data_IF_729531411118
#
_entry.id   IF_729531411118
#
_cell.length_a   1.000
_cell.length_b   1.000
_cell.length_c   1.000
_cell.angle_alpha   90.00
_cell.angle_beta   90.00
_cell.angle_gamma   90.00
#
_symmetry.space_group_name_H-M   'P 1'
#
loop_
_entity.id
_entity.type
_entity.pdbx_description
1 polymer ?
#
# COMPACT_ATOMS: atom_id res chain seq x y z
N UNK A 1 4.48 -16.60 -1.06
CA UNK A 1 4.52 -16.25 -1.92
C UNK A 1 5.87 -14.66 -1.85
N UNK A 2 6.79 -15.21 -3.06
CA UNK A 2 7.95 -14.33 -2.59
C UNK A 2 7.78 -13.71 -4.20
N UNK A 3 7.52 -12.04 -3.93
CA UNK A 3 8.56 -11.20 -4.82
C UNK A 3 9.91 -11.63 -5.24
N UNK A 4 9.68 -12.15 -6.55
CA UNK A 4 11.49 -12.41 -7.34
C UNK A 4 12.45 -11.58 -6.83
N UNK A 5 12.33 -10.22 -6.24
CA UNK A 5 13.27 -9.13 -6.34
C UNK A 5 13.37 -8.98 -5.07
N UNK A 6 13.08 -9.39 -4.20
CA UNK A 6 12.77 -8.76 -2.40
C UNK A 6 12.56 -10.63 -1.80
N UNK A 7 13.36 -10.89 -0.84
CA UNK A 7 13.27 -12.19 -0.09
C UNK A 7 12.43 -11.70 1.30
N UNK A 8 11.48 -11.05 0.56
CA UNK A 8 9.95 -10.54 1.79
C UNK A 8 9.08 -11.73 1.41
N UNK A 9 8.37 -12.53 2.27
CA UNK A 9 7.44 -13.20 1.89
C UNK A 9 6.02 -12.11 2.23
N UNK A 10 5.44 -12.01 1.22
CA UNK A 10 3.96 -11.80 1.15
C UNK A 10 2.95 -13.05 1.63
N UNK A 11 2.30 -12.75 2.98
CA UNK A 11 1.46 -13.73 3.57
C UNK A 11 -0.03 -13.46 3.28
N UNK A 12 -0.74 -14.24 2.54
CA UNK A 12 -2.08 -14.17 2.39
C UNK A 12 -3.27 -15.04 3.14
N UNK A 13 -2.38 -15.85 4.22
CA UNK A 13 -2.81 -16.48 5.24
C UNK A 13 -2.42 -17.02 5.92
N UNK A 14 -3.06 -16.47 7.40
CA UNK A 14 -1.98 -17.20 8.51
C UNK A 14 -2.26 -18.36 9.38
N UNK A 15 -1.80 -18.89 9.91
CA UNK A 15 -1.91 -20.39 10.41
C UNK A 15 -2.79 -20.87 10.94
N UNK A 16 -4.00 -19.69 11.46
CA UNK A 16 -5.11 -19.70 12.13
C UNK A 16 -6.32 -19.63 11.18
N UNK A 17 -5.74 -19.48 9.67
CA UNK A 17 -6.65 -19.06 8.62
C UNK A 17 -6.82 -17.94 8.66
N UNK A 18 -6.89 -16.85 9.06
CA UNK A 18 -6.76 -15.21 8.94
C UNK A 18 -6.32 -15.10 8.09
N UNK A 19 -6.97 -13.86 7.37
CA UNK A 19 -6.70 -12.92 5.97
C UNK A 19 -5.85 -11.90 6.58
N UNK A 20 -4.81 -11.29 6.06
CA UNK A 20 -3.93 -10.43 5.95
C UNK A 20 -4.37 -8.34 4.84
N UNK A 21 -3.46 -7.99 5.49
CA UNK A 21 -4.05 -6.36 4.32
C UNK A 21 -3.21 -7.52 3.33
N UNK A 22 -1.93 -8.33 3.25
CA UNK A 22 -1.38 -8.73 1.84
C UNK A 22 -2.84 -9.47 0.82
N UNK A 23 -3.47 -10.34 1.24
CA UNK A 23 -4.83 -10.46 1.01
C UNK A 23 -5.68 -9.58 0.30
N UNK A 24 -5.97 -8.48 0.98
CA UNK A 24 -6.70 -7.22 0.54
C UNK A 24 -6.23 -6.68 0.06
N UNK A 25 -5.02 -6.49 -0.45
CA UNK A 25 -4.56 -5.76 -1.45
C UNK A 25 -4.54 -6.59 -2.65
N UNK A 26 -3.95 -7.60 -2.77
CA UNK A 26 -4.25 -8.89 -4.05
C UNK A 26 -5.43 -8.88 -4.45
N UNK A 27 -6.47 -8.77 -3.64
CA UNK A 27 -7.75 -8.85 -4.33
C UNK A 27 -8.62 -7.51 -4.88
N UNK A 28 -8.39 -6.66 -3.84
CA UNK A 28 -8.17 -5.01 -4.40
C UNK A 28 -7.78 -4.84 -5.91
N UNK A 29 -6.52 -5.39 -6.55
CA UNK A 29 -5.67 -5.46 -7.33
C UNK A 29 -6.71 -5.95 -8.28
N UNK A 30 -7.03 -7.61 -8.35
CA UNK A 30 -7.74 -7.89 -9.14
C UNK A 30 -9.09 -7.50 -9.63
N UNK A 31 -9.76 -7.01 -8.17
CA UNK A 31 -11.34 -6.63 -8.77
C UNK A 31 -11.38 -5.29 -9.78
N UNK A 32 -10.13 -4.28 -9.40
CA UNK A 32 -9.87 -2.91 -10.46
C UNK A 32 -9.67 -3.49 -11.49
N UNK A 33 -8.48 -4.84 -11.75
CA UNK A 33 -8.38 -4.84 -13.36
C UNK A 33 -9.84 -5.52 -14.08
N UNK A 34 -10.05 -6.75 -13.20
CA UNK A 34 -10.89 -7.68 -13.75
C UNK A 34 -12.41 -6.92 -14.27
N UNK A 35 -12.16 -6.16 -12.87
CA UNK A 35 -14.64 -5.58 -12.47
C UNK A 35 -14.41 -4.08 -12.77
N UNK A 36 -13.65 -3.55 -12.64
CA UNK A 36 -13.56 -1.83 -12.92
C UNK A 36 -12.67 -1.80 -14.33
N UNK A 37 -12.34 -2.68 -14.73
CA UNK A 37 -11.68 -2.60 -16.21
C UNK A 37 -10.38 -0.88 -16.29
N UNK A 38 -9.73 -1.25 -14.99
CA UNK A 38 -8.88 0.01 -15.11
C UNK A 38 -7.49 -0.64 -15.85
N UNK A 39 -7.51 0.84 -16.65
CA UNK A 39 -6.16 0.80 -17.36
C UNK A 39 -4.74 1.67 -16.92
N UNK A 40 -4.71 2.30 -15.71
CA UNK A 40 -3.90 2.39 -14.38
C UNK A 40 -4.50 2.63 -13.18
N UNK A 41 -3.92 1.82 -12.44
CA UNK A 41 -3.74 1.87 -10.65
C UNK A 41 -2.57 2.72 -10.13
N UNK A 42 -3.25 3.77 -9.75
CA UNK A 42 -2.25 4.74 -8.84
C UNK A 42 -2.49 4.72 -7.32
N UNK A 43 -1.73 3.91 -6.39
CA UNK A 43 -1.25 4.20 -5.50
C UNK A 43 -0.89 5.17 -4.75
N UNK A 44 -1.90 6.01 -3.71
CA UNK A 44 -1.25 7.23 -3.01
C UNK A 44 -1.17 6.98 -1.56
N UNK A 45 -0.13 6.58 -1.23
CA UNK A 45 0.67 6.42 0.41
C UNK A 45 2.07 6.60 1.36
N UNK A 46 2.06 6.51 2.20
CA UNK A 46 3.71 6.70 2.74
C UNK A 46 4.72 6.21 2.16
N UNK A 47 5.78 6.67 1.75
CA UNK A 47 6.77 6.62 0.86
C UNK A 47 7.51 5.00 2.00
N UNK A 48 7.09 4.64 3.46
CA UNK A 48 7.37 4.25 4.12
C UNK A 48 6.43 2.22 3.46
N UNK A 49 5.56 2.99 3.09
CA UNK A 49 5.30 1.97 2.10
C UNK A 49 5.73 1.26 0.87
N UNK A 50 6.84 1.69 0.06
CA UNK A 50 7.27 1.38 -1.59
C UNK A 50 7.74 0.06 -1.26
N UNK A 51 8.07 -0.84 -0.63
CA UNK A 51 8.60 -2.04 -0.52
C UNK A 51 7.41 -2.85 -0.83
N UNK A 52 6.67 -2.73 0.30
CA UNK A 52 5.20 -3.36 0.54
C UNK A 52 4.33 -3.77 -1.29
N UNK A 53 4.18 -2.59 -1.87
CA UNK A 53 3.56 -2.05 -2.80
C UNK A 53 4.36 -2.81 -3.99
N UNK A 54 5.61 -3.02 -4.00
CA UNK A 54 6.76 -3.56 -5.40
C UNK A 54 6.47 -5.04 -5.32
N UNK A 55 6.65 -5.78 -3.87
CA UNK A 55 6.11 -7.18 -3.38
C UNK A 55 5.12 -7.59 -3.81
N UNK A 56 4.13 -6.52 -3.61
CA UNK A 56 2.65 -6.82 -4.17
C UNK A 56 2.19 -6.75 -6.02
N UNK A 57 2.99 -5.75 -6.28
CA UNK A 57 2.95 -5.35 -7.71
C UNK A 57 3.91 -6.76 -8.77
N UNK A 58 4.78 -7.24 -7.81
CA UNK A 58 5.49 -8.51 -8.48
C UNK A 58 4.50 -9.86 -7.83
N UNK A 59 4.21 -9.67 -7.32
CA UNK A 59 3.21 -11.03 -6.64
C UNK A 59 2.31 -11.00 -7.50
N UNK A 60 1.64 -9.85 -7.29
CA UNK A 60 0.13 -9.81 -8.96
C UNK A 60 0.32 -10.31 -9.84
N UNK A 61 1.82 -9.51 -10.70
CA UNK A 61 2.01 -10.29 -11.87
C UNK A 61 2.42 -11.45 -12.00
N UNK A 62 3.10 -11.88 -10.84
CA UNK A 62 3.15 -13.93 -10.58
C UNK A 62 2.02 -14.01 -10.68
N UNK A 63 1.10 -14.12 -10.22
CA UNK A 63 -0.28 -14.87 -10.41
C UNK A 63 -0.83 -14.87 -11.30
N UNK A 64 -0.51 -13.88 -12.54
CA UNK A 64 -1.24 -13.94 -13.55
C UNK A 64 -2.31 -12.38 -13.64
N UNK A 65 -2.87 -11.91 -12.72
CA UNK A 65 -3.90 -10.64 -12.25
C UNK A 65 -3.39 -9.80 -12.87
N UNK A 66 -1.89 -9.23 -13.11
CA UNK A 66 -1.57 -8.10 -13.28
C UNK A 66 -0.72 -8.37 -14.50
N UNK A 67 -0.60 -7.69 -15.82
CA UNK A 67 0.12 -7.58 -16.73
C UNK A 67 0.35 -5.88 -17.53
N UNK A 68 1.73 -6.05 -16.76
CA UNK A 68 2.79 -4.56 -16.97
C UNK A 68 2.38 -3.70 -18.67
N UNK A 69 1.94 -4.92 -19.85
CA UNK A 69 1.50 -4.16 -20.87
C UNK A 69 0.48 -3.60 -21.34
N UNK A 70 -0.42 -4.27 -20.13
CA UNK A 70 -2.00 -3.57 -20.64
C UNK A 70 -2.13 -2.42 -19.42
N UNK A 71 -1.98 -2.66 -17.94
CA UNK A 71 -2.38 -2.37 -17.04
C UNK A 71 -1.52 -0.94 -16.18
N UNK A 72 -1.29 -0.24 -16.21
CA UNK A 72 -0.15 0.80 -15.64
C UNK A 72 -0.44 0.51 -14.11
N UNK A 73 0.92 0.63 -13.44
CA UNK A 73 0.91 0.47 -11.86
C UNK A 73 1.91 1.28 -11.51
N UNK A 74 1.71 2.26 -10.69
CA UNK A 74 2.47 3.22 -10.26
C UNK A 74 2.12 3.80 -8.43
N UNK A 75 2.68 3.67 -7.46
CA UNK A 75 2.73 4.05 -6.32
C UNK A 75 3.28 4.70 -6.31
N UNK A 76 2.88 5.94 -5.56
CA UNK A 76 2.93 7.62 -5.21
C UNK A 76 3.16 7.79 -3.87
N UNK A 77 4.50 7.44 -3.41
CA UNK A 77 4.88 8.17 -2.23
C UNK A 77 4.69 9.17 -1.94
N UNK A 78 4.37 9.89 -0.14
CA UNK A 78 4.12 11.12 0.38
C UNK A 78 5.20 10.31 1.29
N UNK A 79 5.61 11.82 1.62
CA UNK A 79 7.22 12.17 3.12
C UNK A 79 6.04 11.83 4.54
N UNK A 80 6.40 12.11 5.15
CA UNK A 80 6.40 12.07 6.91
C UNK A 80 5.86 13.35 7.19
N UNK A 81 4.87 14.01 7.68
CA UNK A 81 4.71 14.84 8.25
C UNK A 81 5.14 15.51 9.33
N UNK A 82 6.14 16.21 9.03
CA UNK A 82 7.07 16.68 10.36
C UNK A 82 6.41 18.27 11.23
N UNK A 83 6.42 18.33 12.54
CA UNK A 83 6.46 19.72 12.83
C UNK A 83 7.42 20.44 12.89
N UNK A 84 7.24 21.50 13.79
CA UNK A 84 7.90 23.01 14.07
C UNK A 84 9.72 21.83 14.54
N UNK A 85 9.75 20.87 15.38
CA UNK A 85 10.47 20.15 15.90
C UNK A 85 11.64 19.84 14.88
N UNK A 86 11.20 19.28 13.37
CA UNK A 86 11.49 18.59 12.92
C UNK A 86 11.18 16.90 13.53
N UNK A 87 10.56 16.69 14.18
CA UNK A 87 10.06 15.45 14.77
C UNK A 87 8.82 15.10 14.19
N UNK A 88 8.17 13.50 14.12
CA UNK A 88 7.17 13.01 13.63
C UNK A 88 5.67 13.98 13.90
N UNK A 89 4.88 14.40 13.34
CA UNK A 89 3.54 15.71 14.27
C UNK A 89 3.18 14.57 14.86
N UNK A 90 3.21 14.78 16.21
CA UNK A 90 2.34 14.61 16.81
C UNK A 90 1.92 15.94 18.06
N UNK A 91 0.77 15.43 18.95
CA UNK A 91 -0.05 16.62 19.43
C UNK A 91 1.06 16.64 20.82
N UNK A 92 0.71 18.00 21.78
CA UNK A 92 1.70 18.02 22.66
C UNK A 92 1.55 16.85 23.92
N UNK A 93 0.33 16.37 24.06
CA UNK A 93 0.42 14.87 24.73
C UNK A 93 0.99 13.82 24.18
N UNK A 94 1.50 13.69 22.73
CA UNK A 94 2.17 12.64 22.29
C UNK A 94 0.92 11.43 21.07
N UNK A 95 -0.24 12.24 21.74
CA UNK A 95 -1.65 11.60 20.72
C UNK A 95 -1.56 12.22 19.38
N UNK A 96 -2.02 11.41 18.67
CA UNK A 96 -2.54 11.70 16.96
C UNK A 96 -3.65 12.93 16.79
N UNK A 97 -2.91 14.18 16.05
CA UNK A 97 -3.55 15.19 16.01
C UNK A 97 -4.67 14.27 15.01
N UNK A 98 -6.19 15.39 15.51
CA UNK A 98 -7.33 14.59 14.62
C UNK A 98 -7.57 16.12 13.51
N UNK A 99 -7.78 14.96 12.20
CA UNK A 99 -7.34 16.25 10.88
C UNK A 99 -8.58 17.32 11.44
N UNK A 100 -9.69 17.21 11.78
CA UNK A 100 -10.79 18.15 12.50
C UNK A 100 -10.16 19.28 13.17
N UNK A 101 -9.02 19.03 14.39
CA UNK A 101 -8.55 20.08 14.85
C UNK A 101 -7.78 20.85 14.00
N UNK A 102 -7.06 20.39 13.22
CA UNK A 102 -6.04 21.18 12.56
C UNK A 102 -7.24 21.36 10.92
N UNK A 103 -8.13 21.24 10.96
CA UNK A 103 -8.67 22.36 10.02
C UNK A 103 -9.39 24.02 10.94
N UNK A 104 -10.08 23.73 11.72
CA UNK A 104 -10.09 24.47 12.68
C UNK A 104 -9.17 25.61 12.89
N UNK A 105 -8.01 25.02 13.32
CA UNK A 105 -6.69 26.28 13.24
C UNK A 105 -6.21 27.15 12.23
#
# INVERSE_FOLDING_TARGET
MFGREQDIPFTIVKSDGGFTYDTSDMATIKYRIEEEKADWLIYITDAGQATHFVVLQHCAKKAGIFDPKKVRFDHVGFGVVLGEDKKKFKTRSGETVRLVELLDE
#
